data_IF_529677161699
#
_entry.id   IF_529677161699
#
_cell.length_a   1.000
_cell.length_b   1.000
_cell.length_c   1.000
_cell.angle_alpha   90.00
_cell.angle_beta   90.00
_cell.angle_gamma   90.00
#
_symmetry.space_group_name_H-M   'P 1'
#
loop_
_entity.id
_entity.type
_entity.pdbx_description
1 polymer ?
#
# COMPACT_ATOMS: atom_id res chain seq x y z
N UNK A 1 13.70 32.56 -7.27
CA UNK A 1 12.49 32.34 -6.99
C UNK A 1 12.15 30.81 -8.02
N UNK A 2 11.37 29.96 -7.48
CA UNK A 2 11.94 28.53 -7.91
C UNK A 2 10.95 28.62 -8.91
N UNK A 3 11.50 28.39 -10.29
CA UNK A 3 10.45 27.77 -11.13
C UNK A 3 9.20 26.35 -11.23
N UNK A 4 8.36 27.01 -11.96
CA UNK A 4 7.18 26.10 -11.75
C UNK A 4 7.71 24.40 -12.48
N UNK A 5 8.77 24.40 -13.22
CA UNK A 5 9.50 22.72 -13.60
C UNK A 5 10.37 22.27 -12.87
N UNK A 6 10.26 22.82 -11.26
CA UNK A 6 11.38 22.45 -10.40
C UNK A 6 10.31 21.83 -9.27
N UNK A 7 9.23 22.57 -8.87
CA UNK A 7 7.99 21.73 -8.13
C UNK A 7 7.30 20.49 -8.38
N UNK A 8 7.25 20.04 -10.04
CA UNK A 8 7.53 18.64 -10.31
C UNK A 8 8.44 18.15 -10.66
N UNK A 9 9.44 17.98 -10.21
CA UNK A 9 10.45 16.86 -9.85
C UNK A 9 10.46 16.76 -8.54
N UNK A 10 10.19 17.46 -7.44
CA UNK A 10 10.50 17.64 -6.13
C UNK A 10 9.22 16.41 -5.12
N UNK A 11 8.36 16.11 -6.10
CA UNK A 11 7.12 14.94 -5.56
C UNK A 11 7.38 13.85 -6.40
N UNK A 12 7.74 12.68 -5.57
CA UNK A 12 7.65 11.41 -5.39
C UNK A 12 8.56 10.44 -6.57
N UNK A 13 9.73 10.10 -5.73
CA UNK A 13 10.33 9.23 -6.35
C UNK A 13 9.24 7.46 -6.31
N UNK A 14 7.85 7.70 -5.70
CA UNK A 14 7.78 6.38 -5.30
C UNK A 14 6.19 7.02 -5.93
N UNK A 15 5.68 7.44 -6.78
CA UNK A 15 3.78 7.29 -7.24
C UNK A 15 3.43 6.16 -7.46
N UNK A 16 3.00 5.66 -6.53
CA UNK A 16 1.77 4.39 -6.54
C UNK A 16 0.80 5.12 -6.44
N UNK A 17 0.45 5.11 -8.51
CA UNK A 17 -0.55 5.42 -8.90
C UNK A 17 -2.15 4.35 -9.20
N UNK A 18 -2.52 4.11 -8.09
CA UNK A 18 -3.69 3.46 -7.90
C UNK A 18 -5.07 3.84 -8.47
N UNK A 19 -5.87 3.16 -9.29
CA UNK A 19 -7.06 4.09 -9.25
C UNK A 19 -7.81 3.06 -8.28
N UNK A 20 -8.59 4.05 -7.53
CA UNK A 20 -9.76 3.03 -6.76
C UNK A 20 -10.32 2.71 -7.80
N UNK A 21 -11.45 1.96 -7.76
CA UNK A 21 -12.60 1.32 -8.44
C UNK A 21 -13.33 0.75 -7.60
N UNK A 22 -14.67 1.00 -8.02
CA UNK A 22 -15.38 -0.08 -7.35
C UNK A 22 -15.73 -1.00 -8.19
N UNK A 23 -16.21 -2.43 -7.10
CA UNK A 23 -16.52 -4.00 -7.74
C UNK A 23 -17.57 -4.39 -6.33
N UNK A 24 -18.01 -5.62 -6.79
CA UNK A 24 -19.09 -6.50 -6.28
C UNK A 24 -18.14 -7.49 -5.59
N UNK A 25 -17.66 -7.96 -4.70
CA UNK A 25 -17.67 -9.09 -4.26
C UNK A 25 -18.29 -9.57 -3.26
N UNK A 26 -18.88 -11.10 -3.43
CA UNK A 26 -19.36 -11.91 -2.71
C UNK A 26 -20.72 -11.24 -2.25
N UNK A 27 -21.69 -10.21 -3.28
CA UNK A 27 -22.56 -9.63 -2.82
C UNK A 27 -22.21 -8.35 -2.42
N UNK A 28 -21.25 -8.16 -2.12
CA UNK A 28 -21.08 -6.32 -1.52
C UNK A 28 -20.03 -5.95 -2.87
N UNK A 29 -20.90 -4.25 -2.04
CA UNK A 29 -19.91 -3.45 -2.87
C UNK A 29 -18.19 -3.33 -1.98
N UNK A 30 -17.13 -3.45 -2.81
CA UNK A 30 -16.08 -2.87 -2.42
C UNK A 30 -15.28 -2.10 -3.20
N UNK A 31 -14.64 -1.43 -2.36
CA UNK A 31 -13.42 -0.26 -3.06
C UNK A 31 -12.27 -1.34 -3.30
N UNK A 32 -11.19 -1.61 -4.44
CA UNK A 32 -10.33 -2.33 -4.99
C UNK A 32 -9.17 -1.24 -4.86
N UNK A 33 -7.97 -1.57 -4.80
CA UNK A 33 -6.85 -0.90 -4.58
C UNK A 33 -7.24 0.05 -3.20
N UNK A 34 -7.77 -0.12 -2.53
CA UNK A 34 -7.62 0.77 -1.43
C UNK A 34 -7.70 0.08 -0.13
N UNK A 35 -6.85 0.18 0.49
CA UNK A 35 -6.28 -0.74 1.59
C UNK A 35 -7.15 -0.24 2.81
N UNK A 36 -7.61 -0.93 3.87
CA UNK A 36 -8.34 -0.72 5.08
C UNK A 36 -7.82 -1.17 6.21
N UNK A 37 -7.66 -1.12 7.23
CA UNK A 37 -7.23 -1.96 8.57
C UNK A 37 -8.26 -2.84 8.90
N UNK A 38 -7.73 -4.22 9.29
CA UNK A 38 -8.85 -5.29 9.56
C UNK A 38 -9.26 -5.02 11.24
N UNK A 39 -10.25 -5.55 11.76
CA UNK A 39 -10.60 -5.41 13.10
C UNK A 39 -9.65 -5.87 13.94
N UNK A 40 -10.08 -5.24 15.28
CA UNK A 40 -8.75 -6.02 16.28
C UNK A 40 -9.00 -7.25 16.23
N UNK A 41 -7.59 -8.26 16.66
CA UNK A 41 -7.73 -9.67 16.92
C UNK A 41 -7.95 -10.29 15.31
N UNK A 42 -7.52 -9.94 14.39
CA UNK A 42 -7.45 -10.41 12.79
C UNK A 42 -6.06 -10.92 12.52
N UNK A 43 -5.96 -11.60 12.05
CA UNK A 43 -4.62 -12.92 11.39
C UNK A 43 -4.13 -11.58 10.56
N UNK A 44 -4.38 -10.54 10.32
CA UNK A 44 -3.43 -9.68 9.73
C UNK A 44 -3.93 -8.00 9.40
N UNK A 45 -2.89 -7.28 9.78
CA UNK A 45 -3.20 -5.49 10.43
C UNK A 45 -4.31 -4.49 9.06
N UNK A 46 -3.99 -5.56 7.91
CA UNK A 46 -5.04 -4.63 6.78
C UNK A 46 -4.92 -5.59 5.68
N UNK A 47 -5.61 -5.01 5.17
CA UNK A 47 -6.48 -5.60 4.40
C UNK A 47 -7.19 -4.96 2.84
N UNK A 48 -6.76 -5.32 1.44
CA UNK A 48 -7.08 -4.75 0.48
C UNK A 48 -7.75 -5.61 -0.51
N UNK A 49 -8.62 -5.09 -1.33
CA UNK A 49 -9.74 -5.27 -2.51
C UNK A 49 -8.50 -5.61 -4.04
N UNK A 50 -8.06 -6.91 -4.63
CA UNK A 50 -7.66 -6.39 -6.01
C UNK A 50 -7.94 -7.35 -6.89
N UNK A 51 -8.06 -6.66 -7.91
CA UNK A 51 -8.36 -8.01 -9.03
C UNK A 51 -6.95 -8.90 -9.27
N UNK A 52 -7.08 -10.06 -9.75
CA UNK A 52 -5.69 -11.51 -9.83
C UNK A 52 -5.95 -11.19 -11.64
N UNK A 53 -4.42 -11.93 -12.12
CA UNK A 53 -4.64 -11.76 -13.35
C UNK A 53 -5.56 -12.76 -14.34
N UNK A 54 -6.35 -13.13 -13.69
CA UNK A 54 -7.80 -13.92 -14.50
C UNK A 54 -8.96 -13.41 -14.39
N UNK A 55 -8.90 -11.96 -13.94
CA UNK A 55 -9.41 -11.25 -13.28
C UNK A 55 -10.85 -11.56 -12.22
N UNK A 56 -10.13 -12.25 -11.36
CA UNK A 56 -10.94 -12.00 -10.14
C UNK A 56 -10.50 -11.45 -9.14
N UNK A 57 -11.65 -10.74 -8.73
CA UNK A 57 -11.46 -9.93 -7.21
C UNK A 57 -11.20 -10.91 -5.64
N UNK A 58 -10.27 -10.82 -5.07
CA UNK A 58 -9.53 -11.45 -4.20
C UNK A 58 -9.28 -10.55 -3.16
N UNK A 59 -9.36 -11.05 -1.86
CA UNK A 59 -8.82 -10.41 -0.34
C UNK A 59 -7.89 -10.55 -0.31
N UNK A 60 -6.62 -9.72 -0.14
CA UNK A 60 -5.17 -9.62 0.42
C UNK A 60 -5.06 -9.16 1.74
N UNK A 61 -4.35 -9.63 2.80
CA UNK A 61 -4.37 -9.40 3.64
C UNK A 61 -2.64 -9.08 3.97
N UNK A 62 -2.12 -7.86 4.71
CA UNK A 62 -0.78 -7.86 4.61
C UNK A 62 -0.56 -6.97 5.61
N UNK A 63 0.53 -6.91 6.43
CA UNK A 63 0.81 -6.37 7.19
C UNK A 63 0.70 -7.72 9.02
N UNK A 64 1.52 -7.05 10.13
CA UNK A 64 1.69 -7.68 11.06
C UNK A 64 0.38 -6.96 12.13
N UNK A 65 -0.14 -7.68 12.78
CA UNK A 65 -1.15 -6.82 13.70
C UNK A 65 -0.45 -6.49 14.94
N UNK A 66 0.72 -7.14 15.53
CA UNK A 66 1.16 -6.90 16.32
C UNK A 66 2.59 -5.77 16.13
N UNK A 67 2.72 -5.40 15.12
CA UNK A 67 3.55 -4.71 14.42
C UNK A 67 3.29 -3.33 14.39
N UNK A 68 4.09 -2.20 14.76
CA UNK A 68 3.61 -0.48 13.92
C UNK A 68 4.51 -0.49 12.95
N UNK A 69 3.84 0.61 11.94
CA UNK A 69 4.32 1.07 10.65
C UNK A 69 4.97 2.09 11.15
N UNK A 70 6.60 2.31 11.47
CA UNK A 70 7.40 3.38 11.63
C UNK A 70 8.13 3.84 10.59
N UNK A 71 7.08 4.29 9.84
CA UNK A 71 7.66 4.86 8.03
C UNK A 71 8.04 6.40 7.88
N UNK A 72 7.72 7.16 8.89
CA UNK A 72 8.20 8.63 9.63
C UNK A 72 9.49 8.53 9.97
N UNK A 73 10.00 7.52 10.38
CA UNK A 73 11.54 6.99 10.26
C UNK A 73 12.54 6.82 9.10
N UNK A 74 13.04 7.57 8.61
CA UNK A 74 13.49 6.98 7.53
C UNK A 74 14.45 5.85 7.25
N UNK A 75 15.15 6.15 8.52
CA UNK A 75 16.44 4.80 8.46
C UNK A 75 15.57 3.36 8.56
N UNK A 76 14.18 3.38 9.56
CA UNK A 76 13.21 1.72 9.67
C UNK A 76 12.95 1.67 8.31
N UNK A 77 12.54 3.03 7.60
CA UNK A 77 11.82 3.13 6.24
C UNK A 77 12.63 1.83 5.20
N UNK A 78 14.26 3.11 4.97
CA UNK A 78 15.21 2.11 4.22
C UNK A 78 15.29 0.91 4.62
N UNK A 79 15.78 0.57 5.54
CA UNK A 79 15.81 -0.58 6.18
C UNK A 79 14.86 -1.92 5.76
N UNK A 80 13.54 -1.52 6.16
CA UNK A 80 12.20 -2.36 5.61
C UNK A 80 11.99 -2.15 4.01
N UNK A 81 12.23 -1.50 3.14
CA UNK A 81 12.39 -1.84 1.66
C UNK A 81 13.73 -2.22 0.99
N UNK A 82 14.75 -2.31 1.90
CA UNK A 82 15.62 -3.01 1.74
C UNK A 82 15.63 -4.38 1.67
N UNK A 83 14.72 -4.92 2.91
CA UNK A 83 15.11 -6.25 3.42
C UNK A 83 13.55 -6.85 2.44
N UNK A 84 12.26 -5.95 1.98
CA UNK A 84 11.48 -6.09 1.59
C UNK A 84 11.58 -5.72 -0.24
N UNK A 85 12.79 -5.94 -0.73
CA UNK A 85 12.77 -5.87 -1.85
C UNK A 85 11.86 -4.62 -2.69
N UNK A 86 11.66 -3.65 -2.02
CA UNK A 86 10.22 -2.74 -2.22
C UNK A 86 10.72 -1.90 -4.22
N UNK A 87 11.31 -2.52 -4.24
CA UNK A 87 12.41 -1.85 -5.73
C UNK A 87 11.32 -2.82 -6.53
N UNK A 88 11.55 -3.80 -6.60
CA UNK A 88 10.37 -4.54 -7.20
C UNK A 88 9.79 -5.33 -6.29
N UNK A 89 8.38 -5.36 -5.80
CA UNK A 89 7.57 -5.91 -5.12
C UNK A 89 6.62 -6.61 -5.61
N UNK A 90 6.41 -6.76 -6.65
CA UNK A 90 5.82 -7.63 -7.51
C UNK A 90 4.31 -7.28 -8.03
N UNK A 91 3.41 -8.02 -8.14
CA UNK A 91 2.18 -7.98 -8.83
C UNK A 91 1.14 -7.33 -7.37
N UNK A 92 0.41 -6.62 -7.92
CA UNK A 92 -0.56 -6.28 -6.99
C UNK A 92 -1.75 -7.02 -6.03
N UNK A 93 -1.67 -7.81 -6.81
CA UNK A 93 -2.57 -9.22 -5.78
C UNK A 93 -1.30 -10.00 -5.04
N UNK A 94 -0.26 -9.55 -4.84
CA UNK A 94 0.79 -10.22 -3.53
C UNK A 94 0.64 -9.18 -2.44
N UNK A 95 1.00 -9.39 -1.41
CA UNK A 95 0.79 -8.75 -0.18
C UNK A 95 2.24 -8.15 0.43
N UNK A 96 3.21 -8.33 -0.44
CA UNK A 96 4.63 -7.59 -0.57
C UNK A 96 4.48 -6.05 -1.27
N UNK A 97 3.35 -6.61 -2.18
CA UNK A 97 2.98 -4.80 -2.94
C UNK A 97 2.22 -3.93 -2.26
N UNK A 98 1.53 -4.38 -1.06
CA UNK A 98 0.72 -3.62 -0.68
C UNK A 98 1.48 -3.19 0.92
N UNK A 99 2.71 -4.22 1.51
CA UNK A 99 3.54 -3.78 2.60
C UNK A 99 4.22 -3.00 2.00
N UNK A 100 5.10 -2.88 1.00
CA UNK A 100 5.84 -1.79 0.41
C UNK A 100 4.86 -0.17 -0.19
N UNK A 101 3.55 -0.55 -0.42
CA UNK A 101 2.95 0.57 -0.67
C UNK A 101 2.74 1.75 0.86
N UNK A 102 2.33 0.65 1.94
CA UNK A 102 2.25 1.25 3.23
C UNK A 102 3.16 2.18 3.54
N UNK A 103 4.39 0.89 3.16
CA UNK A 103 6.29 2.08 3.35
C UNK A 103 6.41 2.72 2.46
N UNK A 104 5.65 3.59 2.23
CA UNK A 104 5.89 4.19 0.92
C UNK A 104 6.46 5.95 1.49
N UNK A 105 7.30 6.92 1.22
CA UNK A 105 7.76 8.13 1.72
C UNK A 105 6.19 9.13 1.81
N UNK A 106 5.90 9.41 2.58
CA UNK A 106 4.47 10.93 2.26
C UNK A 106 3.24 10.27 2.42
N UNK A 107 2.87 9.09 2.92
CA UNK A 107 1.56 9.04 3.29
C UNK A 107 1.31 9.27 4.98
N UNK A 108 0.65 10.25 4.88
CA UNK A 108 0.38 10.64 6.65
C UNK A 108 -0.26 9.62 7.38
N UNK A 109 0.27 9.71 8.40
CA UNK A 109 -0.25 8.28 9.11
C UNK A 109 -1.67 9.18 10.15
N UNK A 110 -2.57 8.95 9.50
CA UNK A 110 -4.02 8.82 9.86
C UNK A 110 -4.43 7.88 11.42
N UNK A 111 -4.66 9.21 12.36
CA UNK A 111 -3.86 8.41 13.93
C UNK A 111 -5.60 8.18 13.96
#
# INVERSE_FOLDING_TARGET
>A
MKTFKEYTESCCEECFDHIISEAEYQGRKVKLNDPFRAPSGDKKKFYVYVKNEKGNIIKVGFGDPNMEIKRDDPARRKSFRARHNCSDPGPKYKARYWSCFQWRASAKVDN
#
